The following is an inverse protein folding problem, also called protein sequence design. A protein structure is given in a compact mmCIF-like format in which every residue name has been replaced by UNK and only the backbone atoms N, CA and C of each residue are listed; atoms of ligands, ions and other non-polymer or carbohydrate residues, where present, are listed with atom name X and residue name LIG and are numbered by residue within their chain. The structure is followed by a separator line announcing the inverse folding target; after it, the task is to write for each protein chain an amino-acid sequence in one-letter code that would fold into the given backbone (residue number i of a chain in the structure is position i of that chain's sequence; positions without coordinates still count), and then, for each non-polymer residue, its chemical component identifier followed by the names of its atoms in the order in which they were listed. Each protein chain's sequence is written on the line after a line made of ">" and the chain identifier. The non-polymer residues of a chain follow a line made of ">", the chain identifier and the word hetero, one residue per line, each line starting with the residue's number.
data_IF_758687689744
#
_entry.id   IF_758687689744
#
_cell.length_a   1.000
_cell.length_b   1.000
_cell.length_c   1.000
_cell.angle_alpha   90.00
_cell.angle_beta   90.00
_cell.angle_gamma   90.00
#
_symmetry.space_group_name_H-M   'P 1'
#
loop_
_entity.id
_entity.type
_entity.pdbx_description
1 polymer ?
#
# COMPACT_ATOMS: atom_id res chain seq x y z
N UNK A 1 -38.37 -69.04 -78.74
CA UNK A 1 -39.30 -68.80 -77.90
C UNK A 1 -38.52 -67.94 -76.57
N UNK A 2 -38.38 -66.79 -77.03
CA UNK A 2 -37.67 -66.21 -76.01
C UNK A 2 -38.03 -65.32 -74.68
N UNK A 3 -37.38 -65.64 -73.59
CA UNK A 3 -38.04 -65.16 -72.34
C UNK A 3 -37.03 -63.71 -72.11
N UNK A 4 -37.33 -62.55 -71.39
CA UNK A 4 -36.55 -61.70 -70.79
C UNK A 4 -36.46 -61.19 -70.16
N UNK A 5 -34.95 -61.21 -69.21
CA UNK A 5 -35.22 -61.27 -67.68
C UNK A 5 -34.66 -59.78 -67.69
N UNK A 6 -35.66 -58.98 -66.86
CA UNK A 6 -35.10 -57.65 -66.30
C UNK A 6 -34.40 -57.53 -65.05
N UNK A 7 -33.15 -56.89 -65.85
CA UNK A 7 -32.47 -56.48 -64.50
C UNK A 7 -32.93 -55.40 -63.49
N UNK A 8 -33.38 -55.56 -62.43
CA UNK A 8 -33.23 -54.69 -61.30
C UNK A 8 -32.40 -53.54 -60.70
N UNK A 9 -31.59 -52.39 -61.24
CA UNK A 9 -31.03 -51.65 -60.46
C UNK A 9 -31.22 -50.84 -59.51
N UNK A 10 -30.60 -51.55 -57.99
CA UNK A 10 -30.49 -51.39 -56.82
C UNK A 10 -29.85 -50.25 -56.96
N UNK A 11 -30.33 -48.20 -56.52
CA UNK A 11 -29.27 -47.70 -56.11
C UNK A 11 -29.27 -47.49 -54.62
N UNK A 12 -27.80 -47.85 -54.46
CA UNK A 12 -27.13 -47.57 -53.32
C UNK A 12 -27.22 -45.55 -52.75
N UNK A 13 -28.20 -45.78 -51.77
CA UNK A 13 -27.64 -44.38 -51.38
C UNK A 13 -26.23 -44.20 -50.25
N UNK A 14 -25.32 -43.43 -50.69
CA UNK A 14 -24.48 -43.22 -49.90
C UNK A 14 -24.64 -41.95 -48.55
N UNK A 15 -24.93 -42.36 -47.69
CA UNK A 15 -25.31 -42.04 -46.30
C UNK A 15 -23.71 -41.01 -45.98
N UNK A 16 -23.95 -40.21 -46.15
CA UNK A 16 -22.47 -39.15 -45.65
C UNK A 16 -22.68 -38.96 -44.40
N UNK A 17 -21.88 -39.64 -43.67
CA UNK A 17 -21.78 -38.87 -42.16
C UNK A 17 -21.27 -37.70 -41.93
N UNK A 18 -21.55 -36.68 -41.75
CA UNK A 18 -20.75 -35.50 -41.38
C UNK A 18 -20.50 -35.40 -40.25
N UNK A 19 -19.05 -36.05 -39.28
CA UNK A 19 -18.87 -35.91 -38.39
C UNK A 19 -18.52 -34.01 -38.08
N UNK A 20 -19.33 -33.44 -37.24
CA UNK A 20 -19.19 -32.13 -36.74
C UNK A 20 -18.34 -32.30 -35.75
N UNK A 21 -17.01 -31.82 -35.55
CA UNK A 21 -16.13 -31.62 -35.07
C UNK A 21 -16.53 -30.69 -34.13
N UNK A 22 -17.20 -30.86 -32.83
CA UNK A 22 -17.46 -29.68 -31.83
C UNK A 22 -16.26 -29.38 -31.11
N UNK A 23 -15.52 -28.05 -31.83
CA UNK A 23 -14.13 -27.83 -30.83
C UNK A 23 -14.63 -27.18 -29.50
N UNK A 24 -14.55 -27.99 -28.26
CA UNK A 24 -14.90 -26.87 -26.94
C UNK A 24 -13.58 -25.87 -26.65
N UNK A 25 -13.93 -24.89 -26.89
CA UNK A 25 -13.08 -23.87 -26.81
C UNK A 25 -13.22 -23.70 -24.51
N UNK A 26 -12.44 -24.57 -24.12
CA UNK A 26 -11.61 -24.54 -22.79
C UNK A 26 -11.57 -23.02 -22.76
N UNK A 27 -12.22 -22.32 -22.29
CA UNK A 27 -11.67 -20.61 -22.17
C UNK A 27 -11.47 -20.89 -20.80
N UNK A 28 -10.14 -20.99 -20.53
CA UNK A 28 -9.01 -20.27 -19.38
C UNK A 28 -9.69 -19.15 -18.42
N UNK A 29 -10.87 -19.26 -17.69
CA UNK A 29 -11.11 -18.25 -17.24
C UNK A 29 -9.95 -17.62 -16.31
N UNK A 30 -8.94 -16.73 -16.55
CA UNK A 30 -8.42 -16.41 -15.69
C UNK A 30 -8.94 -16.14 -14.50
N UNK A 31 -7.92 -16.38 -13.14
CA UNK A 31 -8.38 -16.32 -12.12
C UNK A 31 -8.77 -14.88 -11.72
N UNK A 32 -10.33 -14.30 -10.85
CA UNK A 32 -10.64 -13.03 -10.91
C UNK A 32 -9.46 -12.32 -10.17
N UNK A 33 -8.95 -11.19 -10.55
CA UNK A 33 -8.06 -10.40 -9.57
C UNK A 33 -8.67 -10.19 -8.26
N UNK A 34 -8.08 -10.13 -7.21
CA UNK A 34 -8.38 -9.21 -5.88
C UNK A 34 -8.04 -8.00 -6.18
N UNK A 35 -8.74 -7.24 -5.63
CA UNK A 35 -8.64 -5.44 -5.64
C UNK A 35 -6.76 -5.25 -5.05
N UNK A 36 -6.51 -6.71 -4.00
CA UNK A 36 -4.76 -5.86 -3.76
C UNK A 36 -4.19 -6.11 -4.52
N UNK A 37 -4.28 -7.06 -5.64
CA UNK A 37 -3.63 -7.73 -6.81
C UNK A 37 -3.63 -6.48 -7.97
N UNK A 38 -4.42 -5.51 -7.88
CA UNK A 38 -5.18 -4.66 -9.13
C UNK A 38 -3.76 -3.87 -9.32
N UNK A 39 -3.67 -3.53 -10.39
CA UNK A 39 -2.70 -2.36 -10.81
C UNK A 39 -3.73 -1.62 -11.80
N UNK A 40 -3.10 -0.60 -12.46
CA UNK A 40 -3.66 0.84 -13.15
C UNK A 40 -3.42 0.05 -14.80
N UNK A 41 -2.47 -0.27 -15.04
CA UNK A 41 -2.48 -0.62 -16.18
C UNK A 41 -1.76 0.77 -17.35
N UNK A 42 -0.96 1.49 -17.28
CA UNK A 42 -0.67 2.62 -17.41
C UNK A 42 -0.36 2.56 -18.86
N UNK A 43 -1.32 3.29 -20.29
CA UNK A 43 0.03 2.93 -21.53
C UNK A 43 0.96 3.24 -21.36
N UNK A 44 2.15 2.75 -22.25
CA UNK A 44 3.67 3.49 -22.64
C UNK A 44 4.72 3.17 -21.31
N UNK A 45 4.23 2.53 -20.05
CA UNK A 45 4.37 2.78 -18.85
C UNK A 45 6.47 2.28 -19.31
N UNK A 46 7.41 3.29 -18.71
CA UNK A 46 8.84 2.89 -19.04
C UNK A 46 9.01 1.70 -17.47
N UNK A 47 8.11 1.44 -16.30
CA UNK A 47 8.53 0.94 -15.46
C UNK A 47 7.53 -0.12 -14.88
N UNK A 48 7.16 -1.51 -14.60
CA UNK A 48 6.57 -2.42 -14.36
C UNK A 48 5.87 -1.74 -12.81
N UNK A 49 4.43 -2.10 -13.04
CA UNK A 49 3.91 -1.54 -11.54
C UNK A 49 3.67 -2.64 -10.80
N UNK A 50 3.50 -2.59 -9.44
CA UNK A 50 3.32 -3.55 -8.74
C UNK A 50 1.91 -3.23 -7.76
N UNK A 51 1.37 -4.08 -7.68
CA UNK A 51 0.06 -4.27 -6.69
C UNK A 51 0.58 -3.96 -5.07
N UNK A 52 -0.89 -3.70 -4.46
CA UNK A 52 -0.84 -3.00 -3.16
C UNK A 52 -0.11 -4.83 -2.13
N UNK A 53 -0.47 -5.85 -2.88
CA UNK A 53 -0.02 -7.22 -2.37
C UNK A 53 1.70 -7.36 -2.56
N UNK A 54 2.25 -7.15 -3.38
CA UNK A 54 3.45 -7.21 -4.09
C UNK A 54 4.47 -6.02 -2.89
N UNK A 55 3.70 -4.95 -2.84
CA UNK A 55 4.30 -3.63 -1.52
C UNK A 55 3.96 -4.30 -0.31
N UNK A 56 3.26 -5.06 0.32
CA UNK A 56 2.86 -5.59 1.66
C UNK A 56 4.03 -6.94 1.67
N UNK A 57 4.37 -8.15 0.41
CA UNK A 57 5.39 -8.82 0.31
C UNK A 57 6.98 -8.49 0.79
N UNK A 58 6.83 -7.04 -0.48
CA UNK A 58 8.54 -6.54 -0.37
C UNK A 58 8.47 -5.87 0.92
N UNK A 59 7.92 -5.43 1.34
CA UNK A 59 7.82 -4.81 3.27
C UNK A 59 8.01 -5.85 4.40
N UNK A 60 7.76 -7.20 3.87
CA UNK A 60 7.46 -8.25 4.62
C UNK A 60 8.99 -8.72 4.57
N UNK A 61 9.39 -9.03 3.79
CA UNK A 61 10.55 -10.22 2.79
C UNK A 61 11.72 -9.09 2.58
N UNK A 62 11.81 -7.85 3.26
CA UNK A 62 12.89 -6.96 2.45
C UNK A 62 13.23 -6.96 1.11
N UNK A 63 12.60 -7.75 -0.04
CA UNK A 63 13.10 -7.78 -1.40
C UNK A 63 13.06 -6.56 -2.05
N UNK A 64 12.80 -5.14 -1.55
CA UNK A 64 12.68 -4.09 -2.34
C UNK A 64 13.27 -3.11 -1.05
N UNK A 65 13.38 -2.08 -1.50
CA UNK A 65 13.51 -0.16 -0.95
C UNK A 65 12.22 0.52 -1.54
N UNK A 66 11.53 0.69 -0.40
CA UNK A 66 10.42 1.59 -0.75
C UNK A 66 10.74 3.10 -0.85
N UNK A 67 10.38 3.51 -1.89
CA UNK A 67 10.29 4.98 -2.02
C UNK A 67 9.46 5.74 -2.13
N UNK A 68 9.20 6.70 -0.89
CA UNK A 68 8.25 7.76 -0.83
C UNK A 68 8.95 8.84 -1.51
N UNK A 69 7.99 9.04 -3.15
CA UNK A 69 8.88 10.64 -4.12
C UNK A 69 7.64 11.88 -3.15
N UNK A 70 6.70 12.03 -3.05
CA UNK A 70 6.03 13.26 -2.15
C UNK A 70 6.86 14.01 -0.98
N UNK A 71 6.82 15.39 -1.30
CA UNK A 71 7.52 16.45 -0.01
C UNK A 71 7.47 15.57 0.90
N UNK A 72 8.72 16.27 1.57
CA UNK A 72 9.35 16.08 2.87
C UNK A 72 7.98 15.84 3.95
N UNK A 73 7.35 17.25 3.76
CA UNK A 73 6.36 17.39 4.82
C UNK A 73 4.98 16.45 4.52
N UNK A 74 4.66 16.27 3.39
CA UNK A 74 3.42 15.28 3.18
C UNK A 74 4.06 13.56 3.79
N UNK A 75 5.67 13.16 3.32
CA UNK A 75 6.37 12.01 4.70
C UNK A 75 6.08 11.90 5.49
N UNK A 76 6.43 13.37 6.05
CA UNK A 76 6.59 13.33 8.01
C UNK A 76 4.82 13.44 8.66
N UNK A 77 4.06 13.96 7.74
CA UNK A 77 2.58 14.17 8.12
C UNK A 77 2.07 12.45 7.96
N UNK A 78 2.86 11.43 7.21
CA UNK A 78 2.29 9.94 7.10
C UNK A 78 2.47 9.06 6.09
N UNK A 79 3.53 8.40 6.15
CA UNK A 79 3.82 7.46 4.79
C UNK A 79 3.51 6.09 5.31
N UNK A 80 4.05 5.33 3.92
CA UNK A 80 4.38 3.67 4.33
C UNK A 80 5.20 3.20 5.11
N UNK A 81 4.92 2.62 6.07
CA UNK A 81 5.60 1.72 7.46
C UNK A 81 6.82 1.15 6.65
N UNK A 82 8.04 1.96 7.00
CA UNK A 82 9.23 1.14 5.98
C UNK A 82 9.78 1.91 5.23
N UNK A 83 9.19 2.96 4.75
CA UNK A 83 9.70 3.45 3.22
C UNK A 83 10.50 4.46 3.75
N UNK A 84 11.15 5.05 2.77
CA UNK A 84 12.43 6.08 2.73
C UNK A 84 11.78 6.97 2.22
N UNK A 85 12.08 8.67 2.19
CA UNK A 85 11.80 9.64 1.66
C UNK A 85 12.84 10.21 0.55
N UNK A 86 11.98 9.93 -0.31
CA UNK A 86 13.39 10.44 -1.64
C UNK A 86 12.55 12.35 -2.02
N UNK A 87 13.00 13.16 -1.28
CA UNK A 87 12.50 14.65 -2.19
C UNK A 87 13.50 15.55 -1.56
N UNK A 88 13.94 15.80 -2.36
CA UNK A 88 14.90 16.98 -2.51
C UNK A 88 14.44 17.97 -2.71
N UNK A 89 14.85 19.56 -2.80
CA UNK A 89 13.77 21.03 -2.63
C UNK A 89 12.95 20.70 -3.96
N UNK A 90 12.22 21.48 -3.88
CA UNK A 90 10.97 21.51 -5.32
C UNK A 90 12.13 22.00 -6.76
N UNK A 91 12.85 22.58 -6.11
CA UNK A 91 13.70 23.70 -7.03
C UNK A 91 15.32 22.53 -7.53
N UNK A 92 15.13 21.93 -7.05
CA UNK A 92 16.62 20.97 -7.16
C UNK A 92 16.14 19.93 -8.63
N UNK A 93 17.12 20.30 -9.31
CA UNK A 93 17.25 19.29 -10.87
C UNK A 93 17.41 18.08 -10.76
N UNK A 94 16.82 17.51 -11.80
CA UNK A 94 16.14 16.07 -11.39
C UNK A 94 17.95 15.08 -11.49
N UNK A 95 18.79 15.48 -11.35
CA UNK A 95 20.00 14.66 -11.40
C UNK A 95 20.49 14.64 -9.62
N UNK A 96 19.72 15.83 -8.69
CA UNK A 96 19.91 15.55 -7.50
C UNK A 96 19.06 14.47 -6.98
N UNK A 97 17.55 14.21 -7.70
CA UNK A 97 16.63 13.00 -6.99
C UNK A 97 17.67 11.62 -7.12
N UNK A 98 18.08 11.21 -8.63
CA UNK A 98 19.22 10.36 -8.77
C UNK A 98 20.17 10.01 -7.83
N UNK A 99 20.59 11.33 -7.66
CA UNK A 99 21.93 11.23 -6.79
C UNK A 99 21.86 10.80 -5.65
N UNK A 100 20.78 11.13 -5.48
CA UNK A 100 19.66 10.86 -3.81
C UNK A 100 19.41 9.73 -3.46
N UNK A 101 19.15 8.79 -4.41
CA UNK A 101 18.71 7.25 -4.95
C UNK A 101 20.05 6.21 -4.63
N UNK A 102 20.79 7.33 -5.41
CA UNK A 102 22.56 6.54 -5.59
C UNK A 102 22.94 6.49 -4.06
N UNK A 103 23.01 7.38 -3.43
CA UNK A 103 24.13 7.67 -2.26
C UNK A 103 23.24 6.39 -1.39
N UNK A 104 21.31 5.93 -1.53
CA UNK A 104 20.89 5.57 -0.71
C UNK A 104 21.12 4.03 -0.66
N UNK A 105 21.43 3.53 -2.09
CA UNK A 105 21.53 2.19 -2.16
C UNK A 105 22.78 1.91 -2.41
N UNK A 106 24.08 2.44 -2.20
CA UNK A 106 25.48 2.78 -1.87
C UNK A 106 26.28 2.47 -3.43
N UNK A 107 25.45 2.79 -4.28
CA UNK A 107 26.02 2.89 -5.55
C UNK A 107 25.47 1.47 -6.27
N UNK A 108 24.94 0.76 -6.16
CA UNK A 108 24.38 -0.43 -6.22
C UNK A 108 22.95 -0.17 -7.37
N UNK A 109 22.78 -0.09 -8.48
CA UNK A 109 21.99 0.70 -9.26
C UNK A 109 21.18 -0.71 -9.90
N UNK A 110 21.65 -2.50 -9.08
CA UNK A 110 20.70 -3.30 -9.46
C UNK A 110 19.74 -3.45 -8.73
N UNK A 111 19.72 -2.62 -7.05
CA UNK A 111 19.05 -3.03 -6.13
C UNK A 111 17.46 -2.97 -6.26
N UNK A 112 16.65 -3.86 -5.76
CA UNK A 112 15.13 -2.98 -6.35
C UNK A 112 14.83 -2.08 -5.45
N UNK A 113 13.69 -1.36 -6.45
CA UNK A 113 12.96 -0.49 -5.51
C UNK A 113 12.01 -0.55 -6.33
N UNK A 114 10.51 0.18 -5.33
CA UNK A 114 9.83 0.74 -5.54
C UNK A 114 9.00 1.47 -4.99
N UNK A 115 8.81 2.70 -5.95
CA UNK A 115 8.46 4.00 -6.34
C UNK A 115 7.01 4.18 -5.59
N UNK A 116 6.54 5.34 -5.17
CA UNK A 116 5.19 5.55 -4.65
C UNK A 116 4.55 6.95 -4.46
N UNK A 117 3.84 7.47 -4.97
CA UNK A 117 3.33 8.98 -4.56
C UNK A 117 1.94 9.03 -3.55
N UNK A 118 1.09 10.17 -4.19
CA UNK A 118 -0.07 10.23 -3.85
C UNK A 118 -1.35 9.59 -4.95
N UNK A 119 -1.06 8.51 -5.42
CA UNK A 119 -1.85 7.69 -5.84
C UNK A 119 -2.03 8.08 -8.01
N UNK A 120 -2.69 7.46 -8.65
CA UNK A 120 -2.22 7.53 -10.43
C UNK A 120 -2.23 9.03 -10.62
N UNK A 121 -2.37 10.07 -10.30
CA UNK A 121 -2.25 11.11 -11.23
C UNK A 121 -1.48 12.07 -10.80
N UNK A 122 -0.68 10.98 -9.84
CA UNK A 122 1.16 11.38 -9.24
C UNK A 122 1.95 11.40 -10.13
N UNK A 123 2.91 12.76 -10.56
CA UNK A 123 3.65 12.57 -11.45
C UNK A 123 5.24 12.66 -11.19
N UNK A 124 5.41 12.67 -9.81
CA UNK A 124 7.05 12.57 -9.22
C UNK A 124 7.51 10.91 -9.08
N UNK A 125 6.56 10.15 -8.61
CA UNK A 125 7.34 8.32 -8.67
C UNK A 125 7.14 8.20 -10.37
N UNK A 126 6.52 8.64 -11.41
CA UNK A 126 6.69 8.89 -12.59
C UNK A 126 8.08 9.14 -12.86
N UNK A 127 8.22 10.20 -13.18
CA UNK A 127 9.28 11.43 -13.28
C UNK A 127 10.58 10.38 -13.45
N UNK A 128 10.58 10.27 -11.50
CA UNK A 128 11.97 9.74 -10.76
C UNK A 128 12.45 8.28 -11.71
N UNK A 129 10.70 7.43 -11.20
CA UNK A 129 11.52 6.20 -12.49
C UNK A 129 12.02 5.84 -13.30
N UNK A 130 11.55 7.12 -14.26
CA UNK A 130 11.80 7.55 -15.80
C UNK A 130 13.44 7.52 -15.62
N UNK A 131 13.75 8.81 -14.72
CA UNK A 131 15.27 9.42 -14.44
C UNK A 131 16.22 8.64 -13.89
N UNK A 132 15.81 7.45 -13.03
CA UNK A 132 16.48 6.28 -12.28
C UNK A 132 16.82 5.56 -13.44
N UNK A 133 15.99 5.08 -14.33
CA UNK A 133 16.08 4.00 -15.83
C UNK A 133 16.98 4.35 -16.48
N UNK A 134 16.77 5.76 -16.76
CA UNK A 134 17.60 6.45 -17.54
C UNK A 134 19.19 7.00 -17.27
N UNK A 135 19.41 6.21 -16.33
CA UNK A 135 20.73 6.90 -15.07
C UNK A 135 21.48 5.89 -14.73
N UNK A 136 20.80 4.53 -15.21
CA UNK A 136 21.24 2.99 -15.43
C UNK A 136 20.50 2.31 -14.48
N UNK A 137 19.77 2.50 -13.61
CA UNK A 137 19.13 1.38 -12.58
C UNK A 137 18.57 0.13 -13.47
N UNK A 138 18.93 -0.60 -12.82
CA UNK A 138 18.08 -2.42 -13.72
C UNK A 138 16.93 -2.66 -12.81
N UNK A 139 16.12 -2.63 -11.43
CA UNK A 139 15.21 -3.03 -11.27
C UNK A 139 14.47 -1.83 -10.05
N UNK A 140 13.55 -1.16 -10.97
CA UNK A 140 12.73 0.32 -10.58
C UNK A 140 11.45 -0.23 -10.98
N UNK A 141 10.42 -0.29 -9.68
CA UNK A 141 9.32 -0.64 -10.37
C UNK A 141 8.60 0.52 -9.38
N UNK A 142 6.96 0.47 -10.22
CA UNK A 142 6.54 1.56 -9.27
C UNK A 142 4.81 1.26 -8.28
N UNK A 143 4.53 1.55 -7.93
CA UNK A 143 3.60 1.08 -6.94
C UNK A 143 2.13 2.34 -7.10
N UNK A 144 1.43 2.47 -8.34
CA UNK A 144 1.01 3.36 -8.86
C UNK A 144 -0.59 4.20 -7.75
N UNK A 145 -1.02 3.07 -7.43
CA UNK A 145 -1.78 3.48 -6.32
C UNK A 145 -1.96 4.28 -5.51
N UNK A 146 -0.73 4.44 -4.72
CA UNK A 146 0.17 4.95 -3.52
C UNK A 146 -0.39 4.76 -2.73
N UNK A 147 -0.18 5.50 -1.22
CA UNK A 147 -0.74 6.43 -0.13
C UNK A 147 -2.34 5.85 0.18
N UNK A 148 -3.11 6.67 -0.77
CA UNK A 148 -4.27 6.70 -0.59
C UNK A 148 -5.26 4.99 -0.82
N UNK A 149 -4.53 4.07 -1.54
CA UNK A 149 -5.15 2.75 -1.70
C UNK A 149 -4.33 2.02 -0.62
N UNK A 150 -3.25 2.33 -0.16
CA UNK A 150 -2.44 1.59 0.71
C UNK A 150 -3.36 1.68 2.68
N UNK A 151 -4.35 2.84 2.48
CA UNK A 151 -4.77 2.85 3.79
C UNK A 151 -6.03 2.73 3.57
N UNK A 152 -6.67 2.89 2.21
CA UNK A 152 -8.09 1.59 2.37
C UNK A 152 -7.79 0.44 2.23
N UNK A 153 -6.65 0.00 2.02
CA UNK A 153 -6.33 -1.66 2.52
C UNK A 153 -5.83 -1.84 3.55
N UNK A 154 -5.92 -1.02 4.89
CA UNK A 154 -5.49 -1.32 6.01
C UNK A 154 -3.98 -1.70 6.35
N UNK A 155 -3.52 -0.78 5.74
CA UNK A 155 -1.86 -0.60 5.29
C UNK A 155 -1.42 0.27 6.24
N UNK A 156 -0.77 -0.08 7.35
CA UNK A 156 0.05 0.72 8.31
C UNK A 156 0.74 2.13 8.16
N UNK A 157 0.16 3.42 8.24
CA UNK A 157 0.74 4.32 8.57
C UNK A 157 1.80 4.45 9.40
N UNK A 158 3.11 4.91 9.01
CA UNK A 158 3.75 6.11 10.06
C UNK A 158 3.77 7.74 10.17
N UNK A 159 3.86 8.04 10.88
CA UNK A 159 3.99 9.19 11.40
C UNK A 159 5.13 10.00 11.79
N UNK A 160 5.89 10.74 11.58
CA UNK A 160 7.55 11.18 12.41
C UNK A 160 6.78 12.40 12.99
N UNK A 161 7.87 12.50 14.14
CA UNK A 161 7.56 13.33 15.47
C UNK A 161 7.28 14.70 14.83
N UNK A 162 7.80 15.06 13.89
CA UNK A 162 7.33 16.42 13.32
C UNK A 162 6.10 16.44 13.21
N UNK A 163 6.03 15.22 12.42
CA UNK A 163 4.31 15.43 11.91
C UNK A 163 3.15 14.98 13.04
N UNK A 164 3.50 13.93 14.32
CA UNK A 164 2.81 14.34 15.19
C UNK A 164 2.51 15.63 16.15
N UNK A 165 3.48 16.23 16.55
CA UNK A 165 3.49 17.85 16.91
C UNK A 165 2.82 18.38 16.33
N UNK A 166 2.61 18.80 14.97
CA UNK A 166 2.03 19.80 14.36
C UNK A 166 0.65 19.08 14.03
N UNK A 167 0.10 17.56 13.90
CA UNK A 167 -1.55 17.58 14.41
C UNK A 167 -1.48 17.87 15.91
N UNK A 168 -0.56 17.40 16.88
CA UNK A 168 -1.39 17.55 18.06
C UNK A 168 -1.33 19.06 18.51
N UNK A 169 -0.52 20.25 17.74
CA UNK A 169 -0.22 21.63 18.02
C UNK A 169 -1.75 22.53 17.41
N UNK A 170 -2.41 21.95 15.97
CA UNK A 170 -2.99 22.23 14.95
C UNK A 170 -4.01 21.61 14.93
N UNK A 171 -4.12 20.57 15.14
CA UNK A 171 -5.63 19.72 14.37
C UNK A 171 -6.28 19.43 15.54
N UNK A 172 -7.05 20.27 15.87
CA UNK A 172 -8.16 20.12 16.87
C UNK A 172 -9.35 18.97 16.95
N UNK A 173 -9.10 18.38 15.63
CA UNK A 173 -10.71 17.49 15.08
C UNK A 173 -9.62 16.01 15.33
N UNK A 174 -8.32 15.93 15.46
CA UNK A 174 -7.57 15.14 15.48
C UNK A 174 -7.93 14.22 17.06
N UNK A 175 -8.05 12.77 17.14
CA UNK A 175 -7.77 12.31 18.17
C UNK A 175 -6.59 11.15 18.58
N UNK A 176 -6.26 10.74 19.75
CA UNK A 176 -5.24 10.49 19.87
C UNK A 176 -5.49 9.49 21.00
N UNK A 177 -4.62 8.01 20.68
CA UNK A 177 -4.71 7.03 21.71
C UNK A 177 -3.42 6.71 21.86
N UNK A 178 -3.02 6.47 23.00
CA UNK A 178 -2.15 5.91 24.00
C UNK A 178 -2.41 4.52 24.11
N UNK A 179 -1.24 3.74 23.37
CA UNK A 179 -1.44 2.14 23.94
C UNK A 179 -0.96 1.68 24.99
N UNK A 180 -0.34 2.56 25.48
CA UNK A 180 0.11 2.10 27.15
C UNK A 180 -0.45 1.53 27.42
N UNK A 181 0.16 0.73 29.25
CA UNK A 181 -0.91 0.08 29.85
C UNK A 181 -1.70 1.67 30.85
N UNK A 182 -3.01 1.50 31.86
CA UNK A 182 -4.04 2.15 32.19
C UNK A 182 -2.93 2.71 33.57
N UNK A 183 -2.57 2.26 34.02
CA UNK A 183 -1.18 2.99 35.03
C UNK A 183 -0.51 3.75 34.54
N UNK A 184 0.25 3.23 33.05
CA UNK A 184 1.44 3.89 32.71
C UNK A 184 0.57 5.32 32.51
N UNK A 185 -0.33 4.97 31.52
CA UNK A 185 -1.02 5.73 31.18
C UNK A 185 -1.77 7.37 32.66
N UNK A 186 -2.09 6.44 33.88
CA UNK A 186 -2.11 7.63 34.88
C UNK A 186 -1.24 7.97 35.55
N UNK A 187 -0.17 7.38 35.34
CA UNK A 187 1.00 7.93 36.26
C UNK A 187 1.50 9.31 35.02
N UNK A 188 1.46 9.02 33.79
CA UNK A 188 1.58 10.39 33.26
C UNK A 188 1.39 10.03 31.62
N UNK A 189 -0.09 11.27 31.17
CA UNK A 189 -0.37 11.41 29.90
C UNK A 189 0.08 12.32 29.24
N UNK A 190 -0.24 12.54 27.63
CA UNK A 190 -0.40 13.68 27.00
C UNK A 190 -2.04 14.15 27.28
N UNK A 191 -2.14 15.79 27.31
CA UNK A 191 -3.52 16.25 27.40
C UNK A 191 -4.06 16.08 26.07
N UNK A 192 -5.58 15.72 26.12
CA UNK A 192 -6.57 15.41 25.23
C UNK A 192 -6.48 13.97 24.58
N UNK A 193 -5.42 12.66 24.94
CA UNK A 193 -5.49 11.79 24.54
C UNK A 193 -6.44 10.66 25.49
N UNK A 194 -6.95 9.32 24.59
CA UNK A 194 -7.29 8.71 25.40
C UNK A 194 -6.68 7.19 25.13
N UNK A 195 -6.55 6.53 26.67
CA UNK A 195 -6.03 5.29 26.88
C UNK A 195 -7.19 3.93 25.88
N UNK A 196 -5.67 3.26 25.37
CA UNK A 196 -6.54 2.15 24.61
C UNK A 196 -5.51 1.35 24.37
N UNK A 197 -5.19 0.30 25.58
CA UNK A 197 -4.06 -0.29 25.91
C UNK A 197 -4.10 -1.44 24.89
N UNK A 198 -2.24 -1.30 24.29
CA UNK A 198 -2.40 -2.47 23.47
C UNK A 198 -2.84 -3.79 23.59
N UNK A 199 -2.26 -4.49 24.77
CA UNK A 199 -2.81 -5.94 25.25
C UNK A 199 -4.08 -6.04 25.21
N UNK A 200 -5.22 -5.46 25.40
CA UNK A 200 -6.29 -5.37 25.65
C UNK A 200 -7.16 -5.35 24.31
N UNK A 201 -6.09 -4.81 23.30
CA UNK A 201 -6.61 -4.61 21.97
C UNK A 201 -6.52 -5.56 21.19
N UNK A 202 -5.51 -6.18 21.63
CA UNK A 202 -5.32 -7.83 21.02
C UNK A 202 -5.68 -8.45 21.76
N UNK A 203 -6.41 -9.09 23.07
CA UNK A 203 -7.29 -10.16 23.56
C UNK A 203 -8.58 -10.09 22.81
N UNK A 204 -9.02 -8.41 23.02
CA UNK A 204 -10.57 -8.11 22.79
C UNK A 204 -11.04 -7.45 21.44
N UNK A 205 -10.00 -6.80 20.93
CA UNK A 205 -10.13 -6.24 19.59
C UNK A 205 -10.30 -4.61 20.43
N UNK A 206 -10.87 -3.65 19.52
CA UNK A 206 -11.47 -2.52 19.80
C UNK A 206 -12.59 -2.43 20.70
N UNK A 207 -13.36 -3.14 21.33
CA UNK A 207 -14.12 -3.24 22.13
C UNK A 207 -14.04 -2.30 23.11
N UNK A 208 -14.74 -0.64 23.69
CA UNK A 208 -15.19 0.05 24.36
C UNK A 208 -13.59 0.95 23.74
N UNK A 209 -13.51 0.59 23.14
CA UNK A 209 -12.15 2.14 22.14
C UNK A 209 -13.07 3.40 21.60
N UNK A 210 -12.76 4.68 21.94
CA UNK A 210 -13.29 5.90 21.55
C UNK A 210 -12.80 5.99 20.21
N UNK A 211 -13.88 5.02 19.57
CA UNK A 211 -13.56 5.60 18.12
C UNK A 211 -14.27 6.07 17.33
N UNK A 212 -13.99 7.32 16.55
CA UNK A 212 -15.24 8.10 15.76
C UNK A 212 -16.27 7.48 15.03
N UNK A 213 -17.88 6.83 15.29
CA UNK A 213 -18.92 6.14 14.81
C UNK A 213 -19.38 7.06 13.62
N UNK A 214 -18.97 8.33 13.18
CA UNK A 214 -19.84 8.64 12.16
C UNK A 214 -18.56 9.49 11.15
N UNK A 215 -17.53 9.40 11.54
CA UNK A 215 -16.12 9.83 10.78
C UNK A 215 -15.70 9.02 10.75
N UNK A 216 -15.42 8.27 9.46
CA UNK A 216 -14.28 7.44 8.94
C UNK A 216 -12.88 8.17 8.78
N UNK A 217 -12.95 9.31 8.45
CA UNK A 217 -11.92 10.07 8.01
C UNK A 217 -11.16 11.14 9.39
N UNK A 218 -11.85 11.01 10.37
CA UNK A 218 -11.07 11.70 11.72
C UNK A 218 -9.68 10.98 11.36
N UNK A 219 -8.94 12.15 11.67
CA UNK A 219 -7.42 11.52 11.96
C UNK A 219 -7.07 10.95 13.76
N UNK A 220 -6.63 10.14 13.02
CA UNK A 220 -6.56 9.13 14.74
C UNK A 220 -4.83 8.80 14.24
N UNK A 221 -3.97 9.51 15.14
CA UNK A 221 -2.72 9.55 15.74
C UNK A 221 -2.13 8.49 17.24
N UNK A 222 -2.17 7.17 16.75
CA UNK A 222 -1.39 6.36 17.42
C UNK A 222 -0.44 6.52 18.70
N UNK A 223 -0.10 6.28 19.52
CA UNK A 223 1.51 6.26 20.33
C UNK A 223 1.30 4.91 21.04
N UNK A 224 2.64 4.34 21.93
CA UNK A 224 2.79 3.65 22.89
C UNK A 224 3.94 4.12 23.75
N UNK A 225 4.25 3.11 24.60
CA UNK A 225 5.73 2.81 25.29
C UNK A 225 6.89 3.00 23.61
N UNK A 226 6.60 2.01 22.69
CA UNK A 226 6.92 1.86 21.74
C UNK A 226 6.51 1.77 19.99
N UNK A 227 7.09 1.88 18.82
CA UNK A 227 6.17 2.24 17.91
C UNK A 227 5.87 0.32 18.10
N UNK A 228 6.26 -0.51 18.35
CA UNK A 228 5.90 -1.80 18.20
C UNK A 228 4.20 -2.19 19.07
N UNK A 229 4.11 -0.93 20.16
CA UNK A 229 3.02 -1.33 21.03
C UNK A 229 2.07 -0.38 19.87
N UNK A 230 2.59 0.55 19.44
CA UNK A 230 1.64 1.28 18.58
C UNK A 230 1.12 0.93 17.19
N UNK A 231 1.56 0.19 16.83
CA UNK A 231 1.46 -0.38 15.71
C UNK A 231 0.14 -1.63 15.91
N UNK A 232 0.63 -2.64 16.91
CA UNK A 232 -0.84 -2.65 17.37
C UNK A 232 -1.96 -2.12 17.11
N UNK A 233 -2.14 -1.31 18.06
CA UNK A 233 -3.59 -0.40 17.37
C UNK A 233 -3.63 -0.31 16.22
N UNK A 234 -2.73 0.79 15.29
CA UNK A 234 -2.53 0.36 14.04
C UNK A 234 -3.18 -0.64 13.05
N UNK A 235 -3.06 -1.87 13.28
CA UNK A 235 -3.31 -2.94 12.43
C UNK A 235 -5.00 -3.40 13.45
N UNK A 236 -5.02 -3.11 13.96
CA UNK A 236 -6.61 -3.45 14.84
C UNK A 236 -7.53 -2.11 14.06
N UNK A 237 -7.32 -0.78 13.89
CA UNK A 237 -7.70 0.03 13.56
C UNK A 237 -8.24 0.45 12.03
N UNK A 238 -7.02 -0.48 11.19
CA UNK A 238 -6.95 -0.44 9.71
C UNK A 238 -8.31 -1.60 9.39
N UNK A 239 -8.64 -2.89 10.23
CA UNK A 239 -9.64 -3.34 10.47
C UNK A 239 -11.01 -2.98 10.73
N UNK A 240 -10.58 -1.47 10.99
CA UNK A 240 -12.18 -1.36 11.73
C UNK A 240 -12.88 0.19 10.52
N UNK A 241 -12.71 -0.28 9.26
CA UNK A 241 -12.73 1.32 8.37
C UNK A 241 -12.00 2.13 8.50
N UNK A 242 -11.48 2.76 9.53
CA UNK A 242 -11.03 4.22 9.70
C UNK A 242 -9.88 4.19 8.82
N UNK A 243 -9.93 5.08 7.90
CA UNK A 243 -8.96 5.19 6.61
C UNK A 243 -7.61 6.34 7.31
N UNK A 244 -8.05 7.25 7.92
CA UNK A 244 -6.77 8.16 8.41
C UNK A 244 -6.43 8.16 9.85
N UNK A 245 -5.59 6.78 9.82
CA UNK A 245 -5.38 6.38 10.75
C UNK A 245 -3.32 6.74 10.76
N UNK A 246 -2.60 6.86 12.00
CA UNK A 246 -1.21 6.69 11.33
C UNK A 246 -0.55 6.51 13.07
N UNK A 247 0.47 5.78 12.94
CA UNK A 247 1.32 5.32 14.30
C UNK A 247 2.49 6.38 14.21
N UNK A 248 3.40 6.79 15.21
CA UNK A 248 4.52 6.80 16.01
C UNK A 248 5.14 5.79 16.36
N UNK A 249 6.15 5.64 15.41
CA UNK A 249 7.30 4.78 15.55
C UNK A 249 8.40 4.25 16.92
N UNK A 250 8.24 5.75 17.18
CA UNK A 250 9.31 5.94 18.35
C UNK A 250 8.54 5.97 19.85
N UNK A 251 9.44 6.57 20.87
CA UNK A 251 8.74 6.32 22.47
C UNK A 251 7.66 7.23 22.56
N UNK A 252 6.89 6.85 23.74
CA UNK A 252 6.14 7.82 24.65
C UNK A 252 7.10 9.14 25.41
N UNK A 253 8.07 8.48 25.09
CA UNK A 253 9.27 9.73 26.50
C UNK A 253 9.56 11.00 25.37
N UNK A 254 10.37 10.10 24.05
CA UNK A 254 10.61 11.53 22.52
C UNK A 254 9.20 12.33 22.92
N UNK A 255 8.11 11.43 22.59
CA UNK A 255 6.75 12.34 21.86
C UNK A 255 6.47 13.12 23.24
N UNK A 256 6.80 13.22 24.59
CA UNK A 256 6.34 13.92 25.44
C UNK A 256 7.22 14.54 26.18
N UNK A 257 8.73 14.55 26.00
CA UNK A 257 9.97 15.79 26.21
C UNK A 257 9.14 16.68 24.89
N UNK A 258 9.32 16.28 23.31
CA UNK A 258 8.85 17.25 22.37
C UNK A 258 7.67 17.99 22.44
N UNK A 259 6.68 17.47 23.08
CA UNK A 259 5.44 17.93 22.99
C UNK A 259 5.49 19.16 23.93
N UNK A 260 6.12 19.53 25.21
CA UNK A 260 6.27 20.15 26.12
C UNK A 260 7.19 21.51 25.80
N UNK A 261 8.11 21.31 24.39
CA UNK A 261 9.17 22.08 24.19
C UNK A 261 8.81 22.97 23.48
N UNK A 262 8.99 24.43 23.81
CA UNK A 262 8.55 25.82 23.46
C UNK A 262 8.46 25.60 21.92
#
# INVERSE_FOLDING_TARGET
>A
MTSFTQARFVKARAAGFAAALSVLMLGSAAPAQTILQATIGEPNQKTAEVSTADVRRVLADGSAILLDTRKRAEYVAGHIAGAQNVAPPASAPASEYVAAVEKLVGGDKSKALVLYCNGPNCQASKQLSEQLVAAGFTNVRRYQLGLPMWRTMSGPVEIELEGVLRVYKVDQTAVFFDGRSADEFATKSLSGTHNVPADKVKAEGLRGAPTPSNDFNTRIVLFGRDGAQARVLADALGKSAMQNVSYFPGTFEELAVAVKAP
#
